data_IF_253357201833
#
_entry.id   IF_253357201833
#
_cell.length_a   1.000
_cell.length_b   1.000
_cell.length_c   1.000
_cell.angle_alpha   90.00
_cell.angle_beta   90.00
_cell.angle_gamma   90.00
#
_symmetry.space_group_name_H-M   'P 1'
#
loop_
_entity.id
_entity.type
_entity.pdbx_description
1 polymer ?
#
# COMPACT_ATOMS: atom_id res chain seq x y z
N UNK A 1 -12.96 -28.27 -13.57
CA UNK A 1 -14.18 -27.33 -14.13
C UNK A 1 -13.90 -25.94 -14.26
N UNK A 2 -13.67 -25.62 -15.59
CA UNK A 2 -12.80 -23.47 -15.93
C UNK A 2 -14.40 -22.75 -15.25
N UNK A 3 -13.49 -22.25 -14.27
CA UNK A 3 -14.39 -20.85 -13.58
C UNK A 3 -15.28 -20.36 -14.85
N UNK A 4 -15.43 -20.27 -16.09
CA UNK A 4 -15.84 -19.52 -17.08
C UNK A 4 -17.18 -19.78 -17.32
N UNK A 5 -17.51 -21.07 -16.86
CA UNK A 5 -18.55 -22.10 -17.39
C UNK A 5 -20.00 -21.54 -16.10
N UNK A 6 -19.94 -20.94 -15.24
CA UNK A 6 -20.54 -19.93 -14.25
C UNK A 6 -20.57 -18.85 -13.88
N UNK A 7 -20.02 -17.95 -14.58
CA UNK A 7 -20.38 -16.71 -14.43
C UNK A 7 -21.58 -15.94 -14.38
N UNK A 8 -22.17 -14.88 -14.00
CA UNK A 8 -23.63 -14.29 -14.23
C UNK A 8 -22.95 -13.45 -15.56
N UNK A 9 -23.87 -12.95 -16.53
CA UNK A 9 -24.08 -12.25 -18.04
C UNK A 9 -23.53 -10.78 -16.88
N UNK A 10 -23.98 -10.38 -16.25
CA UNK A 10 -23.52 -9.09 -15.44
C UNK A 10 -22.45 -8.91 -15.02
N UNK A 11 -21.96 -9.67 -14.74
CA UNK A 11 -20.27 -10.14 -14.02
C UNK A 11 -19.58 -10.03 -15.73
N UNK A 12 -19.48 -10.47 -16.56
CA UNK A 12 -19.16 -10.77 -17.55
C UNK A 12 -18.80 -9.51 -18.64
N UNK A 13 -20.04 -8.37 -18.40
CA UNK A 13 -20.33 -7.34 -18.91
C UNK A 13 -19.19 -6.51 -18.02
N UNK A 14 -19.21 -6.42 -16.76
CA UNK A 14 -18.28 -5.73 -15.75
C UNK A 14 -17.09 -6.22 -16.03
N UNK A 15 -16.63 -7.00 -16.11
CA UNK A 15 -15.02 -7.51 -16.67
C UNK A 15 -14.88 -6.95 -17.84
N UNK A 16 -15.79 -7.25 -19.05
CA UNK A 16 -15.27 -6.72 -20.21
C UNK A 16 -14.67 -4.94 -20.09
N UNK A 17 -15.79 -4.60 -19.22
CA UNK A 17 -15.59 -2.86 -19.18
C UNK A 17 -14.19 -2.96 -18.89
N UNK A 18 -13.61 -3.42 -17.24
CA UNK A 18 -13.06 -3.27 -16.86
C UNK A 18 -11.70 -3.12 -17.81
N UNK A 19 -11.67 -4.64 -18.38
CA UNK A 19 -10.43 -4.37 -19.29
C UNK A 19 -10.34 -3.54 -20.38
N UNK A 20 -11.46 -2.89 -20.91
CA UNK A 20 -11.45 -1.78 -21.68
C UNK A 20 -10.82 -0.79 -21.11
N UNK A 21 -10.88 -0.36 -19.62
CA UNK A 21 -10.08 0.43 -18.65
C UNK A 21 -8.95 0.75 -18.95
N UNK A 22 -7.93 0.10 -19.76
CA UNK A 22 -6.19 -0.20 -19.40
C UNK A 22 -5.85 1.81 -19.25
N UNK A 23 -4.55 1.27 -18.27
CA UNK A 23 -4.04 2.55 -17.79
C UNK A 23 -3.25 2.74 -19.01
N UNK A 24 -2.60 4.04 -19.57
CA UNK A 24 -2.03 3.93 -20.50
C UNK A 24 -0.29 4.20 -20.35
N UNK A 25 -0.20 3.65 -19.49
CA UNK A 25 1.35 3.30 -19.15
C UNK A 25 1.76 1.83 -20.14
N UNK A 26 2.82 2.14 -20.85
CA UNK A 26 3.59 1.09 -21.89
C UNK A 26 3.22 0.35 -20.56
N UNK A 27 3.48 -1.13 -21.32
CA UNK A 27 3.33 -2.25 -20.45
C UNK A 27 4.87 -2.51 -20.64
N UNK A 28 5.91 -2.17 -21.70
CA UNK A 28 7.41 -2.58 -21.27
C UNK A 28 8.06 -0.91 -20.50
N UNK A 29 9.27 -0.55 -19.97
CA UNK A 29 9.64 0.12 -19.69
C UNK A 29 9.80 1.44 -19.80
N UNK A 30 9.69 1.74 -21.25
CA UNK A 30 9.91 2.82 -21.82
C UNK A 30 8.96 3.53 -21.24
N UNK A 31 9.89 5.00 -21.54
CA UNK A 31 9.47 6.49 -21.21
C UNK A 31 8.04 6.51 -22.04
N UNK A 32 6.55 7.46 -21.34
CA UNK A 32 6.76 7.65 -19.69
C UNK A 32 6.57 6.53 -19.30
N UNK A 33 7.06 5.81 -18.09
CA UNK A 33 6.68 4.36 -17.08
C UNK A 33 7.15 4.85 -15.71
N UNK A 34 6.21 5.18 -14.90
CA UNK A 34 6.66 5.24 -13.70
C UNK A 34 6.59 6.55 -13.45
N UNK A 35 5.99 6.86 -11.87
CA UNK A 35 5.94 8.39 -11.27
C UNK A 35 6.95 9.39 -10.73
N UNK A 36 8.19 8.51 -10.76
CA UNK A 36 9.63 9.54 -10.53
C UNK A 36 9.80 10.72 -11.59
N UNK A 37 9.22 10.06 -13.12
CA UNK A 37 9.63 10.91 -14.18
C UNK A 37 8.92 12.69 -13.63
N UNK A 38 8.26 13.24 -12.90
CA UNK A 38 7.33 14.29 -12.64
C UNK A 38 8.28 14.89 -11.73
N UNK A 39 9.47 14.40 -11.12
CA UNK A 39 9.98 14.51 -10.49
C UNK A 39 11.03 15.50 -10.50
N UNK A 40 11.91 16.54 -9.53
CA UNK A 40 13.40 17.67 -10.39
C UNK A 40 14.34 16.64 -10.61
N UNK A 41 15.19 17.10 -11.50
CA UNK A 41 16.54 16.23 -11.43
C UNK A 41 17.13 16.57 -9.77
N UNK A 42 17.83 15.90 -9.37
CA UNK A 42 18.27 14.53 -9.79
C UNK A 42 17.60 13.18 -9.74
N UNK A 43 16.10 13.51 -9.03
CA UNK A 43 15.14 12.73 -8.37
C UNK A 43 14.13 12.08 -9.38
N UNK A 44 14.39 12.73 -10.65
CA UNK A 44 13.82 12.14 -11.88
C UNK A 44 14.13 10.62 -12.46
N UNK A 45 14.85 10.14 -11.45
CA UNK A 45 15.51 8.42 -12.39
C UNK A 45 15.37 7.36 -11.13
N UNK A 46 15.47 6.35 -11.81
CA UNK A 46 14.79 4.98 -11.12
C UNK A 46 16.13 4.82 -9.99
N UNK A 47 15.95 4.87 -8.62
CA UNK A 47 16.67 4.28 -7.68
C UNK A 47 16.54 2.84 -7.38
N UNK A 48 16.22 1.87 -7.66
CA UNK A 48 15.54 0.40 -7.70
C UNK A 48 14.69 -0.05 -8.81
N UNK A 49 15.20 -1.89 -9.31
CA UNK A 49 14.68 -1.48 -10.43
C UNK A 49 13.03 -1.72 -10.55
N UNK A 50 12.55 -1.63 -12.00
CA UNK A 50 11.24 -2.14 -12.32
C UNK A 50 11.52 -3.07 -13.56
N UNK A 51 10.56 -3.60 -14.12
CA UNK A 51 9.97 -4.72 -15.17
C UNK A 51 8.70 -4.08 -15.52
N UNK A 52 8.52 -4.97 -16.71
CA UNK A 52 7.50 -4.80 -17.43
C UNK A 52 6.05 -4.99 -17.26
N UNK A 53 5.18 -4.41 -17.43
CA UNK A 53 3.55 -5.23 -16.69
C UNK A 53 2.94 -5.75 -17.31
N UNK A 54 1.94 -6.62 -16.31
CA UNK A 54 0.92 -7.47 -17.17
C UNK A 54 -0.46 -6.52 -18.08
N UNK A 55 -0.95 -7.24 -18.55
CA UNK A 55 -2.32 -6.34 -18.74
C UNK A 55 -3.28 -6.03 -17.75
N UNK A 56 -4.53 -5.55 -18.35
CA UNK A 56 -5.70 -5.48 -17.18
C UNK A 56 -6.08 -7.11 -16.78
N UNK A 57 -5.55 -6.95 -15.31
CA UNK A 57 -5.93 -8.07 -14.28
C UNK A 57 -6.93 -8.01 -13.60
N UNK A 58 -7.25 -9.00 -12.97
CA UNK A 58 -8.10 -9.14 -11.67
C UNK A 58 -8.53 -10.61 -10.92
N UNK A 59 -9.30 -10.03 -9.56
CA UNK A 59 -9.70 -11.07 -9.19
C UNK A 59 -10.82 -10.20 -8.10
N UNK A 60 -11.82 -11.21 -7.93
CA UNK A 60 -13.35 -11.03 -7.24
C UNK A 60 -13.45 -12.42 -6.47
N UNK A 61 -13.61 -11.81 -5.19
CA UNK A 61 -14.23 -12.77 -4.15
C UNK A 61 -15.34 -11.99 -3.32
N UNK A 62 -16.20 -12.59 -2.89
CA UNK A 62 -17.92 -12.60 -2.49
C UNK A 62 -18.20 -13.88 -2.10
N UNK A 63 -18.61 -13.64 -0.36
CA UNK A 63 -18.71 -14.44 0.56
C UNK A 63 -18.25 -15.47 0.48
N UNK A 64 -16.29 -15.35 0.79
CA UNK A 64 -15.32 -16.38 0.16
C UNK A 64 -15.08 -17.61 -1.35
N UNK A 65 -15.88 -17.37 -1.98
CA UNK A 65 -16.26 -17.71 -3.24
C UNK A 65 -15.19 -17.00 -4.12
N UNK A 66 -14.44 -17.45 -5.42
CA UNK A 66 -13.69 -16.52 -6.23
C UNK A 66 -14.92 -16.58 -7.68
N UNK A 67 -15.66 -15.56 -7.41
CA UNK A 67 -16.39 -14.91 -8.67
C UNK A 67 -15.84 -15.02 -10.25
N UNK A 68 -14.53 -14.15 -10.49
CA UNK A 68 -13.59 -14.19 -11.21
C UNK A 68 -12.66 -13.92 -11.42
N UNK A 69 -11.34 -14.40 -12.10
CA UNK A 69 -10.57 -13.96 -12.48
C UNK A 69 -10.23 -13.55 -14.02
N UNK A 70 -9.63 -12.54 -14.19
CA UNK A 70 -9.25 -11.71 -15.36
C UNK A 70 -7.93 -11.82 -15.75
N UNK A 71 -7.59 -11.53 -17.11
CA UNK A 71 -6.18 -11.17 -17.58
C UNK A 71 -4.95 -12.16 -17.10
N UNK A 72 -3.56 -11.39 -16.45
CA UNK A 72 -2.65 -12.51 -15.69
C UNK A 72 -2.48 -12.18 -14.42
N UNK A 73 -3.46 -13.10 -13.83
CA UNK A 73 -4.05 -12.92 -12.07
C UNK A 73 -2.71 -13.74 -11.57
N UNK A 74 -1.96 -14.44 -11.85
CA UNK A 74 -0.87 -15.04 -11.44
C UNK A 74 0.66 -14.38 -11.92
N UNK A 75 0.23 -13.10 -12.53
CA UNK A 75 1.40 -12.85 -12.91
C UNK A 75 2.20 -11.55 -11.48
N UNK A 76 3.37 -11.89 -11.28
CA UNK A 76 3.81 -10.86 -10.12
C UNK A 76 4.06 -9.81 -10.54
N UNK A 77 3.17 -8.62 -10.89
CA UNK A 77 3.30 -7.41 -10.86
C UNK A 77 3.73 -6.59 -9.67
N UNK A 78 4.38 -5.53 -10.05
CA UNK A 78 4.92 -4.52 -9.15
C UNK A 78 3.28 -3.61 -8.63
N UNK A 79 3.19 -3.35 -7.49
CA UNK A 79 2.19 -2.69 -6.54
C UNK A 79 1.51 -1.58 -6.49
N UNK A 80 3.06 -0.64 -6.42
CA UNK A 80 3.19 0.45 -5.58
C UNK A 80 2.96 0.85 -4.21
N UNK A 81 1.98 1.40 -4.22
CA UNK A 81 1.38 2.50 -2.90
C UNK A 81 1.03 1.26 -2.22
N UNK A 82 0.47 0.23 -2.70
CA UNK A 82 -0.11 -1.33 -2.13
C UNK A 82 0.57 -1.51 -1.01
N UNK A 83 2.30 -1.06 -1.31
CA UNK A 83 2.71 -2.06 -0.34
C UNK A 83 3.09 -1.06 1.02
N UNK A 84 2.55 0.01 0.85
CA UNK A 84 2.23 0.94 2.26
C UNK A 84 1.18 0.16 3.05
N UNK A 85 0.30 -0.40 2.43
CA UNK A 85 -0.29 -1.11 3.45
C UNK A 85 0.06 -2.74 4.47
N UNK A 86 1.13 -3.26 3.57
CA UNK A 86 2.12 -4.76 4.21
C UNK A 86 2.84 -3.87 4.86
N UNK A 87 3.34 -2.62 4.63
CA UNK A 87 4.16 -2.34 6.15
C UNK A 87 3.05 -2.25 7.33
N UNK A 88 1.49 -2.02 6.90
CA UNK A 88 0.93 -1.46 8.30
C UNK A 88 0.76 -2.86 8.67
N UNK A 89 0.57 -4.15 7.85
CA UNK A 89 0.33 -5.43 8.64
C UNK A 89 1.28 -6.07 8.73
N UNK A 90 3.03 -5.72 8.46
CA UNK A 90 3.76 -6.04 9.07
C UNK A 90 4.43 -5.45 11.08
N UNK A 91 3.44 -3.85 10.60
CA UNK A 91 3.84 -3.11 12.33
C UNK A 91 2.90 -3.68 13.05
N UNK A 92 1.53 -4.45 12.42
CA UNK A 92 0.54 -5.47 13.28
C UNK A 92 1.20 -6.84 14.00
N UNK A 93 2.44 -7.49 12.89
CA UNK A 93 2.93 -8.21 13.76
C UNK A 93 3.70 -7.86 14.33
N UNK A 94 4.54 -6.38 14.37
CA UNK A 94 5.27 -6.66 15.54
C UNK A 94 4.53 -5.92 17.26
N UNK A 95 3.01 -5.84 16.65
CA UNK A 95 2.22 -5.04 17.74
C UNK A 95 1.75 -6.77 18.38
N UNK A 96 1.35 -7.78 18.05
CA UNK A 96 0.85 -8.68 18.07
C UNK A 96 2.12 -9.83 18.87
N UNK A 97 3.45 -9.54 18.79
CA UNK A 97 4.59 -10.11 19.47
C UNK A 97 4.67 -8.97 20.41
N UNK A 98 4.66 -8.07 20.71
CA UNK A 98 4.91 -7.02 21.42
C UNK A 98 6.04 -6.66 21.44
N UNK A 99 6.75 -6.57 19.83
CA UNK A 99 7.88 -5.87 19.75
C UNK A 99 7.36 -3.95 19.73
N UNK A 100 6.18 -3.96 19.42
CA UNK A 100 5.88 -2.52 19.73
C UNK A 100 4.21 -2.68 20.47
N UNK A 101 4.29 -2.43 21.24
CA UNK A 101 3.19 -2.75 22.30
C UNK A 101 2.68 -1.64 22.23
N UNK A 102 2.90 -0.47 22.19
CA UNK A 102 2.02 1.00 21.90
C UNK A 102 2.62 1.46 20.67
N UNK A 103 1.64 2.08 20.22
CA UNK A 103 2.12 2.90 18.59
C UNK A 103 2.69 4.70 18.85
N UNK A 104 1.56 4.19 20.20
CA UNK A 104 2.04 6.43 20.67
C UNK A 104 3.85 6.45 21.55
N UNK A 105 4.11 5.43 21.38
CA UNK A 105 5.49 5.65 21.56
C UNK A 105 6.43 6.33 21.02
N UNK A 106 7.27 7.40 20.94
CA UNK A 106 8.27 7.71 20.35
C UNK A 106 9.38 6.81 19.53
N UNK A 107 9.05 6.64 18.27
CA UNK A 107 9.89 5.71 17.43
C UNK A 107 11.33 5.63 17.81
N UNK A 108 12.20 6.57 17.94
CA UNK A 108 13.40 6.79 19.08
C UNK A 108 13.63 5.56 19.87
N UNK A 109 12.47 5.63 20.40
CA UNK A 109 12.98 4.68 21.72
C UNK A 109 13.19 3.32 21.66
N UNK A 110 12.80 2.49 20.27
CA UNK A 110 12.90 1.26 19.74
C UNK A 110 14.22 1.40 19.05
N UNK A 111 14.11 2.71 17.83
CA UNK A 111 15.05 2.79 17.06
C UNK A 111 15.99 4.08 16.96
N UNK A 112 16.86 4.10 17.48
CA UNK A 112 18.17 5.25 17.65
C UNK A 112 19.01 5.34 16.64
N UNK A 113 19.17 6.57 16.05
CA UNK A 113 20.41 6.38 15.35
C UNK A 113 20.14 6.49 13.92
N UNK A 114 18.65 6.29 13.90
CA UNK A 114 18.05 6.30 12.15
C UNK A 114 17.31 7.62 11.58
N UNK A 115 17.58 8.63 12.31
CA UNK A 115 17.04 10.28 11.85
C UNK A 115 15.82 10.59 12.66
N UNK A 116 15.40 10.02 13.57
CA UNK A 116 14.47 10.33 14.87
C UNK A 116 14.60 11.80 16.07
N UNK A 117 16.46 12.10 15.89
CA UNK A 117 17.01 12.59 16.66
C UNK A 117 16.38 14.35 16.80
N UNK A 118 16.30 14.94 17.72
CA UNK A 118 15.89 16.42 17.36
C UNK A 118 15.21 16.47 18.15
N UNK A 119 14.76 17.81 18.96
CA UNK A 119 13.74 18.40 19.68
C UNK A 119 12.36 17.90 19.70
N UNK A 120 12.04 18.04 17.59
CA UNK A 120 10.49 17.70 16.91
C UNK A 120 10.37 16.53 16.41
N UNK A 121 11.92 16.09 16.22
CA UNK A 121 11.74 14.30 15.53
C UNK A 121 11.68 12.90 16.36
N UNK A 122 12.46 13.57 17.39
CA UNK A 122 11.92 12.66 19.05
C UNK A 122 10.67 12.01 19.68
N UNK A 123 9.67 13.05 18.95
CA UNK A 123 8.17 13.04 19.21
C UNK A 123 7.29 12.18 18.43
N UNK A 124 7.95 12.09 16.90
CA UNK A 124 7.23 11.01 16.76
C UNK A 124 7.11 10.07 16.99
N UNK A 125 5.86 9.46 16.59
CA UNK A 125 5.50 8.09 17.16
C UNK A 125 5.12 7.29 15.81
N UNK A 126 5.02 6.05 15.94
CA UNK A 126 4.42 5.05 14.85
C UNK A 126 3.31 5.18 14.70
N UNK A 127 2.58 5.83 15.39
CA UNK A 127 0.94 5.83 14.92
C UNK A 127 0.99 7.55 14.03
N UNK A 128 2.29 8.59 14.38
CA UNK A 128 1.73 9.74 13.41
C UNK A 128 2.85 8.68 11.68
N UNK A 129 3.68 8.08 12.08
CA UNK A 129 3.98 7.30 10.58
C UNK A 129 2.97 6.21 9.69
N UNK A 130 2.24 5.75 10.47
CA UNK A 130 0.98 4.90 9.80
C UNK A 130 0.24 5.61 9.70
N UNK A 131 -0.42 6.85 10.10
CA UNK A 131 -1.28 7.84 9.42
C UNK A 131 -0.52 8.47 8.29
N UNK A 132 0.94 8.71 8.18
CA UNK A 132 1.23 9.48 7.62
C UNK A 132 0.83 11.04 7.99
N UNK A 133 1.30 11.49 9.21
CA UNK A 133 0.95 12.72 9.80
C UNK A 133 2.45 12.90 10.55
N UNK A 134 3.55 12.45 10.66
CA UNK A 134 4.41 12.77 10.83
C UNK A 134 5.76 13.88 11.14
N UNK A 135 5.15 14.21 10.16
CA UNK A 135 6.30 15.85 9.92
C UNK A 135 7.15 15.58 9.99
N UNK A 136 7.88 14.24 9.66
CA UNK A 136 9.25 13.97 9.40
C UNK A 136 9.94 14.39 8.20
N UNK A 137 11.27 15.20 8.78
CA UNK A 137 12.21 15.50 8.13
C UNK A 137 13.55 15.45 7.55
N UNK A 138 14.51 14.84 6.35
CA UNK A 138 15.28 13.83 6.13
C UNK A 138 15.77 13.84 4.92
N UNK A 139 16.73 12.76 5.19
CA UNK A 139 17.32 12.00 4.41
C UNK A 139 16.87 10.57 4.08
N UNK A 140 16.31 9.77 3.74
CA UNK A 140 16.24 8.20 3.60
C UNK A 140 16.45 7.71 1.92
N UNK A 141 16.83 6.58 2.10
CA UNK A 141 17.42 5.90 1.10
C UNK A 141 18.19 6.42 -0.39
N UNK A 142 18.96 7.92 0.38
CA UNK A 142 19.07 8.39 -0.63
C UNK A 142 18.47 9.74 -1.36
N UNK A 143 16.89 9.76 -0.70
CA UNK A 143 16.00 10.69 -1.41
C UNK A 143 15.90 12.02 -0.27
N UNK A 144 15.59 13.42 -0.48
CA UNK A 144 15.35 13.92 0.57
C UNK A 144 13.72 14.05 0.78
N UNK A 145 13.03 14.21 1.89
CA UNK A 145 12.03 14.05 2.34
C UNK A 145 10.98 14.98 1.34
N UNK A 146 11.66 16.43 1.48
CA UNK A 146 11.22 17.55 0.83
C UNK A 146 10.78 17.18 -0.93
N UNK A 147 10.91 16.44 -1.21
CA UNK A 147 11.26 16.13 -3.12
C UNK A 147 9.62 15.67 -3.32
N UNK A 148 8.96 14.66 -1.86
CA UNK A 148 7.59 14.51 -2.04
C UNK A 148 6.77 15.21 -1.57
N UNK A 149 6.93 16.58 -1.04
CA UNK A 149 5.96 17.25 -0.38
C UNK A 149 4.95 17.95 -1.20
N UNK A 150 3.48 18.16 -0.85
CA UNK A 150 2.77 18.24 -1.55
C UNK A 150 2.32 17.73 -2.25
N UNK A 151 2.59 16.54 -2.62
CA UNK A 151 2.04 15.36 -3.64
C UNK A 151 0.75 15.30 -3.28
N UNK A 152 0.02 15.53 -4.59
CA UNK A 152 -1.51 15.41 -4.41
C UNK A 152 -1.89 13.66 -5.42
N UNK A 153 -2.83 13.08 -4.97
CA UNK A 153 -3.03 11.94 -5.16
C UNK A 153 -4.92 12.24 -6.08
N UNK A 154 -4.84 11.64 -7.06
CA UNK A 154 -6.39 11.64 -8.05
C UNK A 154 -7.57 11.24 -7.24
N UNK A 155 -7.29 10.46 -6.62
CA UNK A 155 -8.40 9.83 -5.44
C UNK A 155 -8.73 10.71 -3.84
N UNK A 156 -7.40 11.41 -3.46
CA UNK A 156 -7.31 11.99 -2.23
C UNK A 156 -8.49 13.05 -2.14
N UNK A 157 -9.21 13.47 -1.38
CA UNK A 157 -10.07 14.22 -1.04
C UNK A 157 -9.54 15.77 -0.93
N UNK A 158 -10.52 16.51 -1.34
CA UNK A 158 -9.80 18.11 -1.28
C UNK A 158 -9.39 18.71 -2.44
N UNK A 159 -8.35 19.13 -2.28
CA UNK A 159 -7.05 20.24 -3.02
C UNK A 159 -6.12 20.44 -2.68
N UNK A 160 -4.89 20.09 -3.49
CA UNK A 160 -3.62 20.60 -3.31
C UNK A 160 -3.69 22.16 -2.90
N UNK A 161 -2.74 22.19 -1.97
CA UNK A 161 -2.74 22.94 -1.47
C UNK A 161 -1.19 23.45 -1.22
N UNK A 162 -0.38 23.18 -1.64
CA UNK A 162 1.01 23.53 -2.72
C UNK A 162 1.24 23.09 -4.16
N UNK A 163 2.39 22.84 -4.52
CA UNK A 163 2.98 22.48 -5.58
C UNK A 163 4.19 21.15 -5.25
N UNK A 164 4.50 20.24 -5.54
CA UNK A 164 5.53 18.95 -5.17
C UNK A 164 6.53 19.28 -5.05
N UNK A 165 7.30 19.26 -4.25
CA UNK A 165 8.43 19.62 -3.97
C UNK A 165 9.19 20.85 -3.51
N UNK A 166 7.67 21.73 -3.20
CA UNK A 166 8.20 23.02 -2.57
C UNK A 166 8.26 22.97 -0.86
N UNK A 167 9.41 23.83 -0.23
CA UNK A 167 9.92 23.96 0.68
C UNK A 167 8.77 24.39 1.58
N UNK A 168 8.14 24.02 2.72
CA UNK A 168 7.40 24.57 3.86
C UNK A 168 7.81 24.32 5.13
N UNK A 169 7.57 25.23 6.37
CA UNK A 169 7.78 25.12 7.33
C UNK A 169 7.15 23.59 7.72
N UNK A 170 8.08 22.62 8.43
CA UNK A 170 6.79 21.87 9.58
C UNK A 170 6.50 21.87 10.27
N UNK A 171 5.38 21.34 10.47
CA UNK A 171 4.60 21.25 11.65
C UNK A 171 4.89 20.16 12.90
N UNK A 172 4.01 20.39 14.08
CA UNK A 172 4.07 19.40 14.89
C UNK A 172 3.79 17.85 14.43
N UNK A 173 4.14 17.00 15.00
CA UNK A 173 3.71 15.68 14.37
C UNK A 173 2.04 14.78 14.63
N UNK A 174 1.77 14.77 13.83
CA UNK A 174 0.14 15.12 14.31
C UNK A 174 -0.48 15.44 13.36
N UNK A 175 -0.06 16.80 13.77
CA UNK A 175 -0.91 18.13 12.64
C UNK A 175 -1.40 18.35 11.96
N UNK A 176 -0.85 17.67 10.33
CA UNK A 176 -1.10 17.32 9.28
C UNK A 176 -0.39 16.05 8.49
N UNK A 177 -1.61 15.79 7.80
CA UNK A 177 -1.57 14.52 6.64
C UNK A 177 -0.99 14.91 5.81
N UNK A 178 -0.07 14.22 4.95
CA UNK A 178 0.48 14.23 3.70
C UNK A 178 1.02 12.96 3.18
N UNK A 179 0.83 12.77 2.16
CA UNK A 179 0.81 11.44 1.59
C UNK A 179 2.43 11.63 0.93
N UNK A 180 3.74 11.15 1.49
CA UNK A 180 4.70 11.15 1.36
C UNK A 180 5.78 9.97 1.09
N UNK A 181 6.20 9.46 0.08
CA UNK A 181 6.98 7.85 0.27
C UNK A 181 8.30 8.19 0.67
N UNK A 182 8.64 9.39 0.85
CA UNK A 182 9.90 9.58 1.43
C UNK A 182 9.80 9.39 3.23
N UNK A 183 8.87 9.54 3.81
CA UNK A 183 8.38 9.24 5.34
C UNK A 183 8.26 7.64 5.47
N UNK A 184 7.43 7.44 4.40
CA UNK A 184 7.08 5.84 4.76
C UNK A 184 8.47 4.97 3.93
N UNK A 185 9.37 5.22 3.30
CA UNK A 185 10.46 5.00 3.70
C UNK A 185 11.28 4.89 4.95
N UNK A 186 10.97 5.87 6.04
CA UNK A 186 11.52 5.75 6.63
C UNK A 186 10.95 5.12 7.84
N UNK A 187 9.37 4.30 7.80
CA UNK A 187 8.65 4.13 8.30
C UNK A 187 9.38 2.33 8.27
N UNK A 188 9.54 2.21 6.74
CA UNK A 188 9.89 0.69 6.28
C UNK A 188 11.22 0.62 7.11
N UNK A 189 12.41 1.24 6.78
CA UNK A 189 13.71 1.93 8.06
C UNK A 189 13.43 1.22 9.63
N UNK A 190 12.57 1.97 10.08
CA UNK A 190 12.29 1.59 11.39
C UNK A 190 12.07 0.37 11.49
N UNK A 191 10.77 -0.55 10.78
CA UNK A 191 10.24 -1.88 10.93
C UNK A 191 11.46 -2.68 10.60
N UNK A 192 12.20 -2.28 9.99
CA UNK A 192 13.60 -3.25 9.80
C UNK A 192 14.14 -2.98 10.73
N UNK A 193 14.55 -2.22 11.94
CA UNK A 193 15.32 -2.15 12.74
C UNK A 193 15.12 -2.59 14.11
N UNK A 194 13.48 -2.32 14.16
CA UNK A 194 12.29 -2.98 14.78
C UNK A 194 12.53 -4.58 15.10
N UNK A 195 12.18 -5.27 13.90
CA UNK A 195 12.43 -6.84 13.71
C UNK A 195 14.04 -7.19 13.36
N UNK A 196 14.83 -6.45 13.49
CA UNK A 196 15.87 -7.00 12.88
C UNK A 196 16.16 -7.87 11.89
N UNK A 197 15.33 -8.11 11.40
CA UNK A 197 15.41 -8.94 9.81
C UNK A 197 14.39 -8.28 8.87
N UNK A 198 15.58 -8.38 7.18
CA UNK A 198 14.46 -8.45 6.36
C UNK A 198 12.82 -8.19 6.13
N UNK A 199 12.60 -7.19 5.99
CA UNK A 199 11.13 -7.11 6.21
C UNK A 199 10.63 -8.40 4.59
N UNK A 200 10.98 -8.20 3.75
CA UNK A 200 10.46 -9.19 2.80
C UNK A 200 10.63 -10.74 3.54
N UNK A 201 11.41 -11.50 4.42
CA UNK A 201 11.18 -12.45 5.27
C UNK A 201 10.22 -12.49 6.22
N UNK A 202 9.64 -11.77 6.71
CA UNK A 202 9.20 -11.34 7.89
C UNK A 202 7.51 -11.18 7.45
N UNK A 203 7.58 -11.29 5.87
CA UNK A 203 6.25 -10.84 5.34
C UNK A 203 5.98 -12.36 4.30
N UNK A 204 6.96 -13.14 4.15
CA UNK A 204 6.97 -14.36 3.86
C UNK A 204 6.56 -14.78 4.62
N UNK A 205 6.62 -15.25 5.88
CA UNK A 205 6.92 -15.85 7.46
C UNK A 205 5.47 -15.61 7.63
N UNK A 206 4.96 -14.53 8.07
CA UNK A 206 3.71 -14.13 8.57
C UNK A 206 2.47 -14.11 7.59
N UNK A 207 3.01 -13.78 6.70
CA UNK A 207 1.62 -13.50 5.42
C UNK A 207 1.42 -14.82 4.73
N UNK A 208 2.78 -14.59 3.48
CA UNK A 208 2.80 -15.44 2.47
C UNK A 208 2.21 -17.37 2.87
N UNK A 209 3.19 -17.38 3.37
CA UNK A 209 2.82 -19.26 4.18
C UNK A 209 1.83 -19.26 5.00
N UNK A 210 1.76 -18.41 5.71
CA UNK A 210 0.35 -19.28 6.29
C UNK A 210 -0.62 -18.63 5.10
N UNK A 211 -1.58 -17.87 4.39
CA UNK A 211 -2.17 -17.59 3.64
C UNK A 211 -2.00 -18.74 2.06
N UNK A 212 -1.15 -19.50 1.86
CA UNK A 212 -0.50 -20.34 0.83
C UNK A 212 -0.13 -19.37 -0.57
N UNK A 213 0.01 -18.32 -0.33
CA UNK A 213 0.29 -17.94 -1.58
C UNK A 213 1.39 -18.98 -2.37
N UNK A 214 1.77 -19.06 -3.43
CA UNK A 214 2.51 -19.67 -4.19
C UNK A 214 2.70 -19.04 -5.55
N UNK A 215 2.28 -17.80 -6.19
CA UNK A 215 3.05 -17.36 -7.39
C UNK A 215 4.62 -16.37 -6.73
N UNK A 216 4.85 -15.87 -7.71
CA UNK A 216 6.09 -15.11 -7.62
C UNK A 216 6.11 -13.89 -6.76
N UNK A 217 7.10 -13.49 -5.83
CA UNK A 217 7.26 -12.78 -5.25
C UNK A 217 8.57 -12.01 -5.48
N UNK A 218 8.59 -10.42 -4.67
CA UNK A 218 9.55 -9.63 -4.79
C UNK A 218 9.35 -8.57 -4.04
N UNK A 219 9.84 -8.10 -3.13
CA UNK A 219 10.63 -6.98 -2.20
C UNK A 219 11.51 -6.24 -2.31
N UNK A 220 11.85 -5.60 -3.44
CA UNK A 220 13.42 -4.95 -3.94
C UNK A 220 13.51 -3.46 -3.26
N UNK A 221 14.79 -3.10 -2.88
CA UNK A 221 15.39 -1.95 -2.10
C UNK A 221 15.76 -1.16 -3.46
N UNK A 222 16.31 -0.13 -3.19
CA UNK A 222 17.25 0.68 -3.91
C UNK A 222 18.68 0.70 -3.23
N UNK A 223 19.25 0.73 -4.89
CA UNK A 223 20.79 0.73 -4.59
C UNK A 223 21.21 1.07 -3.33
N UNK A 224 20.97 2.40 -2.89
CA UNK A 224 21.27 2.76 -1.47
C UNK A 224 20.51 3.15 -0.43
N UNK A 225 19.70 1.80 -0.54
CA UNK A 225 18.65 0.91 0.38
C UNK A 225 19.37 -0.37 1.46
N UNK A 226 20.68 0.08 1.30
CA UNK A 226 21.56 -1.23 2.34
C UNK A 226 22.15 -0.32 3.69
N UNK A 227 21.87 -1.07 4.65
CA UNK A 227 21.64 -0.23 6.23
C UNK A 227 22.67 -1.44 6.84
N UNK A 228 23.24 -0.98 8.05
CA UNK A 228 23.73 -1.61 9.25
C UNK A 228 23.03 -2.17 10.55
N UNK A 229 22.27 -3.09 10.63
CA UNK A 229 21.39 -3.59 11.85
C UNK A 229 21.81 -4.14 12.33
N UNK A 230 22.33 -4.28 13.80
CA UNK A 230 23.32 -4.65 14.68
C UNK A 230 24.78 -5.47 14.41
N UNK A 231 25.38 -4.75 13.95
CA UNK A 231 26.47 -5.29 12.77
C UNK A 231 26.39 -6.34 11.52
N UNK A 232 24.92 -6.48 11.14
CA UNK A 232 24.38 -7.10 9.94
C UNK A 232 24.11 -6.10 8.62
N UNK A 233 24.51 -5.99 7.77
CA UNK A 233 23.99 -5.46 6.50
C UNK A 233 22.81 -6.33 6.34
N UNK A 234 21.74 -5.18 5.55
CA UNK A 234 20.31 -5.60 5.68
C UNK A 234 19.85 -4.71 4.45
N UNK A 235 18.94 -4.89 3.49
CA UNK A 235 18.15 -3.71 2.40
C UNK A 235 16.83 -3.39 3.26
N UNK A 236 17.00 -2.05 3.40
CA UNK A 236 15.93 -1.49 3.70
C UNK A 236 15.21 -1.45 2.14
N UNK A 237 13.70 -1.81 2.11
CA UNK A 237 12.66 -1.81 1.41
C UNK A 237 11.81 -0.94 1.32
N UNK A 238 11.50 0.01 0.29
CA UNK A 238 10.48 1.21 -0.16
C UNK A 238 9.23 0.24 0.32
N UNK A 239 8.15 1.34 0.87
CA UNK A 239 6.85 1.30 0.85
C UNK A 239 6.38 1.69 0.13
N UNK A 240 6.69 1.43 -1.18
CA UNK A 240 6.02 2.52 -2.77
C UNK A 240 7.48 1.61 -3.66
N UNK A 241 6.55 2.32 -5.02
CA UNK A 241 7.93 2.02 -6.03
C UNK A 241 7.72 3.54 -6.59
N UNK A 242 7.52 4.58 -6.24
CA UNK A 242 7.77 5.75 -6.77
C UNK A 242 8.92 6.53 -7.69
N UNK A 243 10.50 5.38 -7.16
CA UNK A 243 11.61 5.29 -8.11
C UNK A 243 12.15 4.01 -8.03
N UNK A 244 10.68 3.38 -8.42
CA UNK A 244 11.35 2.04 -8.58
C UNK A 244 11.34 0.97 -7.30
N UNK A 245 11.85 -0.35 -7.62
CA UNK A 245 12.15 -1.41 -6.31
C UNK A 245 10.42 -1.57 -6.13
N UNK A 246 10.20 -1.61 -5.02
CA UNK A 246 9.08 -2.09 -4.14
C UNK A 246 8.47 -3.65 -4.20
N UNK A 247 7.05 -4.12 -3.93
CA UNK A 247 6.27 -4.93 -4.43
C UNK A 247 5.99 -5.42 -5.37
N UNK A 248 6.38 -6.74 -6.03
CA UNK A 248 5.65 -7.39 -6.87
C UNK A 248 5.26 -8.40 -6.37
N UNK A 249 3.79 -8.87 -6.72
CA UNK A 249 3.06 -9.73 -5.81
C UNK A 249 2.20 -10.22 -7.25
N UNK A 250 1.16 -11.33 -7.41
CA UNK A 250 0.32 -11.55 -8.47
C UNK A 250 -1.35 -10.87 -7.71
N UNK A 251 -1.89 -10.90 -8.32
CA UNK A 251 -3.55 -10.63 -8.05
C UNK A 251 -4.38 -11.74 -7.46
N UNK A 252 -3.90 -12.64 -7.66
CA UNK A 252 -4.16 -13.93 -6.69
C UNK A 252 -3.62 -13.83 -5.21
N UNK A 253 -2.25 -13.76 -5.07
CA UNK A 253 -1.88 -13.85 -4.04
C UNK A 253 -2.38 -12.63 -2.98
N UNK A 254 -2.69 -11.53 -3.84
CA UNK A 254 -2.95 -10.04 -3.19
C UNK A 254 -4.35 -10.42 -2.64
N UNK A 255 -4.87 -11.05 -3.14
CA UNK A 255 -6.79 -11.34 -3.07
C UNK A 255 -6.27 -12.40 -1.98
N UNK A 256 -5.88 -13.54 -1.43
CA UNK A 256 -5.33 -14.05 -0.12
C UNK A 256 -5.23 -12.75 1.18
N UNK A 257 -4.29 -12.37 0.67
CA UNK A 257 -4.07 -11.07 1.56
C UNK A 257 -5.64 -10.40 2.00
N UNK A 258 -6.48 -9.79 1.19
CA UNK A 258 -7.60 -9.20 1.05
C UNK A 258 -8.62 -10.24 1.85
N UNK A 259 -8.74 -11.56 1.38
CA UNK A 259 -9.76 -12.20 2.37
C UNK A 259 -9.16 -12.45 3.81
N UNK A 260 -8.13 -12.55 4.24
CA UNK A 260 -7.37 -12.51 5.80
C UNK A 260 -7.83 -11.28 5.96
N UNK A 261 -7.95 -9.69 5.36
CA UNK A 261 -8.19 -8.31 5.98
C UNK A 261 -10.14 -8.53 6.07
N UNK A 262 -10.57 -9.20 5.07
CA UNK A 262 -11.91 -9.01 5.48
C UNK A 262 -12.22 -9.79 6.53
N UNK A 263 -11.46 -11.28 6.48
CA UNK A 263 -12.07 -12.22 7.71
C UNK A 263 -11.61 -11.83 8.95
N UNK A 264 -11.42 -10.42 9.42
CA UNK A 264 -10.86 -9.60 10.69
C UNK A 264 -9.48 -10.09 10.87
N UNK A 265 -8.57 -10.58 10.24
CA UNK A 265 -7.33 -11.27 10.59
C UNK A 265 -7.31 -12.55 10.53
N UNK A 266 -8.33 -13.08 10.30
CA UNK A 266 -8.74 -14.85 10.21
C UNK A 266 -8.41 -15.33 8.59
N UNK A 267 -7.97 -16.34 8.83
CA UNK A 267 -8.28 -16.98 7.36
C UNK A 267 -7.79 -18.22 7.48
N UNK A 268 -9.21 -19.07 7.13
CA UNK A 268 -8.78 -20.57 7.25
C UNK A 268 -8.95 -21.00 8.70
N UNK A 269 -9.79 -20.16 9.62
CA UNK A 269 -9.77 -20.71 10.75
C UNK A 269 -8.67 -20.49 11.98
N UNK A 270 -7.21 -19.85 11.35
CA UNK A 270 -5.98 -18.86 11.54
C UNK A 270 -6.11 -17.87 11.83
N UNK A 271 -5.81 -17.28 13.17
CA UNK A 271 -5.84 -15.82 12.91
C UNK A 271 -4.42 -15.47 12.88
N UNK A 272 -3.95 -14.70 11.76
CA UNK A 272 -2.64 -14.45 11.08
C UNK A 272 -2.69 -13.00 11.85
N UNK A 273 -3.28 -12.21 12.21
CA UNK A 273 -3.38 -10.92 12.41
C UNK A 273 -4.50 -10.26 13.77
N UNK A 274 -4.12 -10.20 14.79
CA UNK A 274 -5.10 -9.57 15.54
C UNK A 274 -6.02 -8.70 15.35
N UNK A 275 -7.54 -9.04 15.34
CA UNK A 275 -8.52 -8.09 15.25
C UNK A 275 -8.60 -6.79 15.82
N UNK A 276 -7.27 -6.98 16.99
CA UNK A 276 -7.23 -5.32 17.57
C UNK A 276 -6.71 -4.32 16.47
N UNK A 277 -5.75 -5.30 16.35
CA UNK A 277 -4.86 -4.05 14.83
C UNK A 277 -5.38 -3.98 14.08
N UNK A 278 -6.57 -4.76 13.35
CA UNK A 278 -7.41 -4.31 12.36
C UNK A 278 -8.38 -3.84 12.31
N UNK A 279 -8.57 -3.12 14.10
CA UNK A 279 -9.83 -2.71 14.37
C UNK A 279 -8.68 -0.87 14.70
N UNK A 280 -7.64 -0.85 15.16
CA UNK A 280 -6.78 0.29 14.97
C UNK A 280 -6.54 0.62 13.96
N UNK A 281 -6.14 -0.20 12.37
CA UNK A 281 -5.72 0.57 11.41
C UNK A 281 -6.83 0.95 10.47
N UNK A 282 -7.92 0.76 11.25
CA UNK A 282 -9.45 1.42 10.48
C UNK A 282 -10.00 2.39 10.94
N UNK A 283 -8.87 2.71 12.45
CA UNK A 283 -9.51 4.20 12.90
C UNK A 283 -9.37 5.30 12.00
N UNK A 284 -10.48 6.13 11.60
CA UNK A 284 -10.16 7.36 11.01
C UNK A 284 -9.03 8.54 11.41
N UNK A 285 -8.21 8.78 10.71
CA UNK A 285 -6.57 10.31 11.00
C UNK A 285 -7.97 11.20 11.13
N UNK A 286 -7.27 11.84 12.61
CA UNK A 286 -8.12 12.89 12.64
C UNK A 286 -8.80 14.35 11.95
N UNK A 287 -7.03 14.46 11.06
CA UNK A 287 -6.58 15.72 9.81
C UNK A 287 -7.16 15.03 8.76
N UNK A 288 -7.45 13.44 8.39
CA UNK A 288 -7.60 13.09 7.04
C UNK A 288 -8.78 11.87 7.42
N UNK A 289 -10.05 12.11 7.48
CA UNK A 289 -11.01 11.13 8.08
C UNK A 289 -10.96 10.53 7.30
N UNK A 290 -10.63 9.76 5.61
CA UNK A 290 -10.82 9.37 4.76
C UNK A 290 -9.50 8.41 4.90
N UNK A 291 -8.71 8.30 5.57
CA UNK A 291 -7.15 7.66 5.84
C UNK A 291 -7.73 6.62 7.12
N UNK A 292 -6.75 5.72 7.29
CA UNK A 292 -6.19 4.56 8.36
C UNK A 292 -4.91 4.65 8.66
N UNK A 293 -4.14 3.36 9.46
CA UNK A 293 -3.06 3.03 9.05
C UNK A 293 -2.49 2.48 7.79
N UNK A 294 -2.46 3.18 6.80
CA UNK A 294 -1.83 3.17 5.69
C UNK A 294 -2.72 2.11 4.64
N UNK A 295 -4.00 2.83 5.21
CA UNK A 295 -5.26 2.20 4.16
C UNK A 295 -6.05 3.30 3.97
N UNK A 296 -6.87 3.31 2.93
CA UNK A 296 -7.98 4.38 2.37
C UNK A 296 -8.87 4.23 2.59
N UNK A 297 -10.04 4.72 3.33
CA UNK A 297 -11.12 4.53 3.88
C UNK A 297 -12.41 5.30 3.31
N UNK A 298 -13.35 4.47 2.87
CA UNK A 298 -14.66 4.91 2.16
C UNK A 298 -15.44 5.77 2.96
N UNK A 299 -15.18 6.78 4.06
CA UNK A 299 -15.84 6.78 5.14
C UNK A 299 -16.89 8.21 4.01
N UNK A 300 -18.15 8.13 4.24
CA UNK A 300 -19.38 9.20 3.61
C UNK A 300 -18.93 8.56 1.98
N UNK A 301 -18.26 8.15 1.28
CA UNK A 301 -18.71 7.98 0.04
C UNK A 301 -16.58 8.54 -0.53
N UNK A 302 -16.18 9.60 0.64
CA UNK A 302 -15.34 10.56 0.20
C UNK A 302 -14.06 10.20 -1.03
N UNK A 303 -13.75 8.92 -1.27
CA UNK A 303 -12.88 8.26 -2.28
C UNK A 303 -13.52 7.89 -3.51
N UNK A 304 -14.58 6.72 -3.57
CA UNK A 304 -15.15 6.09 -4.56
C UNK A 304 -17.05 6.20 -4.33
N UNK A 305 -17.47 6.88 -4.75
CA UNK A 305 -19.11 7.31 -4.73
C UNK A 305 -19.84 6.13 -5.11
N UNK A 306 -19.57 5.21 -6.08
CA UNK A 306 -20.24 3.72 -6.52
C UNK A 306 -19.69 2.58 -4.98
N UNK A 307 -18.88 3.00 -4.33
CA UNK A 307 -18.29 1.69 -3.27
C UNK A 307 -19.13 2.26 -2.09
N UNK A 308 -19.74 1.12 -1.14
CA UNK A 308 -20.09 1.33 0.18
C UNK A 308 -18.94 2.03 0.63
N UNK A 309 -19.86 2.53 2.10
CA UNK A 309 -18.91 3.37 2.59
C UNK A 309 -18.76 2.87 4.18
N UNK A 310 -18.96 1.47 4.07
CA UNK A 310 -17.77 0.25 5.11
C UNK A 310 -16.62 -0.31 4.22
N UNK A 311 -16.78 0.26 2.94
CA UNK A 311 -15.25 -0.35 2.09
C UNK A 311 -14.16 0.68 2.65
N UNK A 312 -13.00 -0.31 2.39
CA UNK A 312 -11.71 0.19 2.25
C UNK A 312 -10.73 -0.37 1.51
N UNK A 313 -9.87 0.69 1.39
CA UNK A 313 -8.80 0.30 -0.16
C UNK A 313 -7.31 0.28 0.85
N UNK A 314 -6.28 -0.62 -0.37
CA UNK A 314 -5.33 -0.39 -1.25
C UNK A 314 -5.00 0.37 -1.73
N UNK A 315 -4.50 1.02 -2.28
CA UNK A 315 -4.40 2.16 -3.69
C UNK A 315 -2.89 2.03 -4.30
N UNK A 316 -2.57 1.59 -5.38
CA UNK A 316 -0.91 1.79 -6.06
C UNK A 316 -1.08 2.99 -7.21
N UNK A 317 0.02 3.46 -7.70
CA UNK A 317 -0.16 3.81 -9.27
C UNK A 317 -0.37 2.78 -10.22
N UNK A 318 -0.74 2.86 -11.66
CA UNK A 318 -1.18 2.16 -12.39
C UNK A 318 -2.03 1.87 -11.90
N UNK A 319 -2.53 2.17 -11.09
CA UNK A 319 -4.33 1.26 -10.31
C UNK A 319 -3.99 0.14 -9.79
N UNK A 320 -2.92 -0.58 -9.57
CA UNK A 320 -3.25 -1.02 -8.46
C UNK A 320 -4.07 -1.07 -7.35
N UNK A 321 -5.26 -1.66 -7.50
CA UNK A 321 -6.40 -1.64 -6.25
C UNK A 321 -6.77 -3.22 -5.70
N UNK A 322 -6.38 -2.89 -4.64
CA UNK A 322 -7.23 -3.61 -3.42
C UNK A 322 -8.77 -3.52 -2.70
N UNK A 323 -9.75 -3.75 -2.86
CA UNK A 323 -10.85 -2.89 -2.22
C UNK A 323 -11.34 -4.42 -1.35
N UNK A 324 -11.28 -4.33 0.06
CA UNK A 324 -12.23 -4.79 0.98
C UNK A 324 -13.38 -3.86 1.76
N UNK A 325 -14.33 -5.08 1.61
CA UNK A 325 -16.20 -4.59 2.12
C UNK A 325 -16.20 -5.44 3.19
N UNK A 326 -15.93 -5.76 4.25
CA UNK A 326 -16.30 -6.95 5.04
C UNK A 326 -17.82 -6.75 5.21
N UNK A 327 -18.46 -6.08 5.46
CA UNK A 327 -20.20 -5.77 5.12
C UNK A 327 -21.05 -6.87 4.30
N UNK A 328 -20.16 -6.36 2.75
CA UNK A 328 -20.66 -7.48 1.85
C UNK A 328 -19.36 -8.26 1.27
N UNK A 329 -18.42 -8.83 2.17
CA UNK A 329 -17.90 -9.62 2.16
C UNK A 329 -17.50 -9.71 0.71
N UNK A 330 -16.76 -8.63 0.48
CA UNK A 330 -16.17 -8.47 -0.96
C UNK A 330 -14.60 -8.63 -0.79
N UNK A 331 -14.10 -9.27 -1.59
CA UNK A 331 -12.45 -8.74 -2.37
C UNK A 331 -12.16 -8.35 -3.48
N UNK A 332 -12.33 -7.14 -4.42
CA UNK A 332 -11.90 -7.18 -4.88
C UNK A 332 -10.13 -6.53 -5.74
N UNK A 333 -9.55 -7.13 -6.18
CA UNK A 333 -7.93 -6.89 -7.10
C UNK A 333 -8.76 -6.63 -8.07
N UNK A 334 -7.88 -5.22 -8.63
CA UNK A 334 -7.86 -4.76 -9.93
C UNK A 334 -6.28 -3.91 -10.39
N UNK A 335 -5.70 -4.30 -11.40
CA UNK A 335 -4.79 -3.84 -11.56
C UNK A 335 -4.48 -3.00 -13.10
N UNK A 336 -3.63 -2.62 -13.23
CA UNK A 336 -3.26 -1.47 -14.61
C UNK A 336 -4.95 -1.01 -15.05
N UNK A 337 -5.65 -0.94 -14.60
CA UNK A 337 -6.96 0.21 -14.78
C UNK A 337 -6.24 2.16 -15.05
N UNK A 338 -7.10 2.42 -15.55
CA UNK A 338 -6.99 3.96 -15.95
C UNK A 338 -7.65 4.51 -14.30
N UNK A 339 -6.37 4.92 -13.72
CA UNK A 339 -7.20 5.90 -12.22
C UNK A 339 -7.89 6.36 -12.37
N UNK A 340 -8.76 7.61 -13.12
CA UNK A 340 -10.08 8.24 -13.67
C UNK A 340 -11.04 7.09 -13.97
N UNK A 341 -11.29 5.83 -14.17
CA UNK A 341 -12.06 4.70 -14.41
C UNK A 341 -12.24 3.79 -13.31
N UNK A 342 -11.34 4.17 -12.05
CA UNK A 342 -11.45 3.70 -10.80
C UNK A 342 -13.13 3.03 -10.64
N UNK A 343 -14.02 4.13 -10.41
CA UNK A 343 -15.15 4.77 -9.51
C UNK A 343 -16.15 4.12 -10.90
N UNK A 344 -16.19 4.24 -11.76
CA UNK A 344 -16.55 3.67 -13.14
C UNK A 344 -16.71 1.87 -13.09
N UNK A 345 -15.12 1.39 -12.74
CA UNK A 345 -15.10 0.05 -13.16
C UNK A 345 -16.25 -0.57 -11.46
N UNK A 346 -15.76 0.07 -10.25
CA UNK A 346 -16.32 -0.29 -9.05
C UNK A 346 -17.74 -0.11 -9.37
N UNK A 347 -18.77 0.70 -9.82
CA UNK A 347 -20.21 0.45 -10.11
C UNK A 347 -20.31 -0.03 -10.77
N UNK A 348 -19.80 -0.99 -12.00
CA UNK A 348 -20.41 -2.18 -13.20
C UNK A 348 -20.19 -3.17 -12.00
N UNK A 349 -19.27 -3.36 -11.09
CA UNK A 349 -19.19 -4.80 -10.07
C UNK A 349 -19.94 -4.47 -8.88
N UNK A 350 -21.08 -3.20 -8.86
CA UNK A 350 -21.92 -3.30 -7.65
C UNK A 350 -22.48 -3.53 -8.69
N UNK A 351 -23.28 -3.40 -9.71
CA UNK A 351 -24.61 -4.02 -10.51
C UNK A 351 -24.54 -5.39 -10.75
N UNK A 352 -23.31 -6.12 -10.61
CA UNK A 352 -22.96 -7.72 -11.15
C UNK A 352 -22.82 -8.51 -9.49
N UNK A 353 -22.67 -7.80 -8.54
CA UNK A 353 -22.91 -8.73 -7.15
C UNK A 353 -24.66 -8.43 -6.96
#
# INVERSE_FOLDING_TARGET
MSLASNMSPALQEAIQFIEKCETPWSRDTSPPWGIHELDPAPYNRLYGPVHGRGPVSGVIFHKHVMLAEWGEPHKADLTFSVAKTYLALLAGIAFDQGLLPDVHEPVIQKCPGIGFEGERLNRITWHHLLQQTSEWEGICLGIPEQVDRYRWLTYQPGKADGIKGDARPLGEPGSRFEYNDVRINQLSLALLHLFKRPLPEVFEEFFRKPLGCTDAFQWVGYEQGWTDVKGQRMMSVPGGSHWGGGISISARDQALIGLMLMGNGNYKGQQILSAKWLAMMQQPCDVAPYYGYLIWLNKDGALFKDAPRSSWFALGAGSSVTWVDPKLELVCIMRWIDAPKTNDCIAHIMRAL
#
